data_IF_252957641534
#
_entry.id   IF_252957641534
#
_cell.length_a   1.000
_cell.length_b   1.000
_cell.length_c   1.000
_cell.angle_alpha   90.00
_cell.angle_beta   90.00
_cell.angle_gamma   90.00
#
_symmetry.space_group_name_H-M   'P 1'
#
loop_
_entity.id
_entity.type
_entity.pdbx_description
1 polymer ?
#
# COMPACT_ATOMS: atom_id res chain seq x y z
N UNK A 1 -0.20 -56.91 -51.75
CA UNK A 1 -0.56 -55.39 -51.12
C UNK A 1 -0.01 -55.14 -49.77
N UNK A 2 1.03 -54.51 -50.33
CA UNK A 2 1.70 -53.12 -49.48
C UNK A 2 1.77 -51.52 -49.65
N UNK A 3 0.80 -51.02 -49.17
CA UNK A 3 0.94 -49.64 -49.50
C UNK A 3 1.85 -49.10 -48.66
N UNK A 4 3.01 -48.65 -48.51
CA UNK A 4 3.99 -47.83 -48.02
C UNK A 4 3.46 -46.70 -48.08
N UNK A 5 2.65 -45.52 -46.95
CA UNK A 5 2.28 -44.28 -46.92
C UNK A 5 3.39 -43.66 -46.15
N UNK A 6 3.78 -42.75 -47.84
CA UNK A 6 4.67 -41.93 -47.83
C UNK A 6 4.41 -41.12 -46.65
N UNK A 7 4.92 -40.92 -45.58
CA UNK A 7 5.23 -39.43 -44.51
C UNK A 7 5.80 -38.44 -45.18
N UNK A 8 5.16 -37.16 -45.67
CA UNK A 8 5.64 -36.11 -46.53
C UNK A 8 6.13 -35.27 -45.42
N UNK A 9 7.18 -34.93 -44.98
CA UNK A 9 7.83 -34.19 -44.14
C UNK A 9 8.15 -32.70 -44.15
N UNK A 10 6.92 -32.25 -43.64
CA UNK A 10 6.66 -30.93 -43.79
C UNK A 10 7.83 -29.88 -43.75
N UNK A 11 8.38 -28.96 -44.38
CA UNK A 11 9.75 -28.51 -43.66
C UNK A 11 9.27 -27.26 -42.60
N UNK A 12 10.00 -26.95 -41.92
CA UNK A 12 10.08 -26.17 -40.69
C UNK A 12 9.83 -24.71 -41.35
N UNK A 13 8.53 -24.46 -40.75
CA UNK A 13 8.38 -22.73 -41.91
C UNK A 13 9.21 -21.97 -40.80
N UNK A 14 10.51 -21.19 -41.48
CA UNK A 14 11.45 -20.37 -41.21
C UNK A 14 10.58 -19.15 -40.74
N UNK A 15 9.49 -18.84 -41.60
CA UNK A 15 8.83 -17.12 -40.98
C UNK A 15 8.00 -17.37 -39.86
N UNK A 16 7.27 -18.63 -39.29
CA UNK A 16 6.69 -19.19 -38.42
C UNK A 16 7.42 -19.23 -37.28
N UNK A 17 9.17 -19.08 -36.85
CA UNK A 17 9.89 -19.24 -35.68
C UNK A 17 10.79 -17.84 -35.72
N UNK A 18 10.28 -16.96 -36.87
CA UNK A 18 11.21 -15.87 -36.87
C UNK A 18 10.08 -14.76 -36.54
N UNK A 19 8.92 -15.03 -36.92
CA UNK A 19 7.85 -13.75 -36.66
C UNK A 19 7.67 -13.72 -34.71
N UNK A 20 7.89 -14.46 -34.66
CA UNK A 20 7.81 -14.34 -32.69
C UNK A 20 9.01 -13.86 -32.31
N UNK A 21 10.53 -14.12 -32.37
CA UNK A 21 11.07 -13.27 -32.37
C UNK A 21 11.73 -12.22 -33.47
N UNK A 22 11.12 -11.37 -33.86
CA UNK A 22 11.32 -10.21 -34.45
C UNK A 22 10.32 -9.54 -33.44
N UNK A 23 8.86 -9.82 -32.92
CA UNK A 23 8.08 -9.41 -31.72
C UNK A 23 8.81 -9.40 -30.33
N UNK A 24 9.70 -9.68 -29.74
CA UNK A 24 10.61 -9.80 -29.15
C UNK A 24 11.76 -9.07 -29.14
N UNK A 25 12.47 -8.85 -29.95
CA UNK A 25 13.63 -7.82 -30.61
C UNK A 25 12.63 -6.59 -30.89
N UNK A 26 11.78 -6.20 -31.50
CA UNK A 26 11.00 -4.61 -31.30
C UNK A 26 10.70 -4.65 -30.05
N UNK A 27 9.95 -5.48 -29.31
CA UNK A 27 9.52 -5.22 -27.68
C UNK A 27 11.28 -4.72 -27.17
N UNK A 28 12.28 -5.50 -27.08
CA UNK A 28 12.76 -5.31 -26.11
C UNK A 28 13.80 -3.43 -26.89
N UNK A 29 14.16 -3.54 -27.94
CA UNK A 29 14.23 -1.95 -28.80
C UNK A 29 13.61 -0.69 -28.33
N UNK A 30 12.15 -1.13 -28.53
CA UNK A 30 11.25 0.08 -27.86
C UNK A 30 11.51 0.34 -26.40
N UNK A 31 11.39 -0.57 -25.43
CA UNK A 31 11.82 -0.41 -23.99
C UNK A 31 12.77 0.17 -24.17
N UNK A 32 14.33 0.11 -24.80
CA UNK A 32 15.57 1.04 -24.63
C UNK A 32 15.45 2.20 -25.37
N UNK A 33 14.39 2.25 -26.11
CA UNK A 33 14.46 3.51 -26.97
C UNK A 33 13.18 4.48 -25.92
N UNK A 34 12.51 4.00 -25.83
CA UNK A 34 11.72 4.64 -24.62
C UNK A 34 12.68 5.17 -23.11
N UNK A 35 13.55 4.39 -22.49
CA UNK A 35 14.31 4.52 -21.34
C UNK A 35 15.54 5.88 -21.88
N UNK A 36 16.03 5.75 -23.36
CA UNK A 36 16.88 6.34 -23.94
C UNK A 36 16.20 7.78 -24.10
N UNK A 37 15.54 8.29 -24.75
CA UNK A 37 14.64 9.32 -24.77
C UNK A 37 13.91 9.99 -23.12
N UNK A 38 13.83 9.15 -22.05
CA UNK A 38 13.18 9.27 -20.90
C UNK A 38 14.67 10.29 -20.14
N UNK A 39 15.47 9.03 -20.27
CA UNK A 39 16.96 9.92 -19.77
C UNK A 39 17.22 11.14 -20.19
N UNK A 40 17.53 11.24 -21.65
CA UNK A 40 17.58 12.21 -22.60
C UNK A 40 17.33 13.59 -21.88
N UNK A 41 15.28 12.91 -22.10
CA UNK A 41 14.80 14.41 -22.24
C UNK A 41 14.57 14.91 -20.36
N UNK A 42 14.59 14.27 -19.21
CA UNK A 42 14.79 14.66 -18.12
C UNK A 42 15.92 15.08 -17.70
N UNK A 43 17.34 14.66 -18.17
CA UNK A 43 18.10 15.75 -18.46
C UNK A 43 18.96 16.60 -19.25
N UNK A 44 17.66 16.78 -19.81
CA UNK A 44 18.04 18.03 -20.97
C UNK A 44 18.66 19.40 -20.19
N UNK A 45 19.77 19.57 -20.94
CA UNK A 45 20.30 20.96 -20.25
C UNK A 45 20.54 21.88 -21.92
N UNK A 46 19.95 23.11 -21.68
CA UNK A 46 20.06 24.27 -22.72
C UNK A 46 21.99 24.67 -23.16
N UNK A 47 22.67 24.28 -22.22
CA UNK A 47 24.37 24.95 -22.51
C UNK A 47 24.86 23.53 -23.06
N UNK A 48 24.52 22.76 -23.09
CA UNK A 48 24.90 21.22 -24.42
C UNK A 48 24.76 21.42 -25.43
N UNK A 49 25.55 20.77 -26.32
CA UNK A 49 25.65 20.87 -27.38
C UNK A 49 24.75 19.91 -28.70
N UNK A 50 23.31 20.96 -29.24
CA UNK A 50 22.65 20.17 -29.67
C UNK A 50 22.03 20.38 -31.74
N UNK A 51 20.88 20.14 -31.59
CA UNK A 51 20.52 21.06 -32.61
C UNK A 51 20.05 22.78 -33.07
N UNK A 52 19.85 23.23 -32.37
CA UNK A 52 19.29 24.22 -31.88
C UNK A 52 21.07 25.09 -31.05
N UNK A 53 21.30 24.75 -30.74
CA UNK A 53 22.57 25.52 -29.61
C UNK A 53 23.97 24.73 -30.26
N UNK A 54 25.06 25.10 -30.46
CA UNK A 54 26.36 24.55 -30.75
C UNK A 54 26.75 24.07 -29.40
N UNK A 55 26.51 24.62 -28.07
CA UNK A 55 27.15 24.19 -27.05
C UNK A 55 28.09 25.28 -26.87
N UNK A 56 28.56 25.53 -25.54
CA UNK A 56 29.79 26.50 -25.08
C UNK A 56 30.65 25.76 -23.80
N UNK A 57 30.43 24.44 -23.13
CA UNK A 57 30.71 23.89 -22.71
C UNK A 57 31.63 22.85 -22.83
N UNK A 58 32.82 22.11 -22.25
CA UNK A 58 33.89 21.14 -22.75
C UNK A 58 33.07 19.98 -22.54
N UNK A 59 32.33 19.81 -21.46
CA UNK A 59 31.65 18.69 -20.94
C UNK A 59 30.17 18.28 -21.22
N UNK A 60 29.34 17.50 -21.32
CA UNK A 60 27.91 17.30 -21.48
C UNK A 60 27.40 17.06 -20.81
N UNK A 61 26.40 17.41 -20.13
CA UNK A 61 25.57 17.19 -18.68
C UNK A 61 24.27 16.11 -18.54
N UNK A 62 23.80 16.47 -20.14
CA UNK A 62 23.14 14.64 -20.50
C UNK A 62 23.83 13.66 -20.21
N UNK A 63 22.73 12.95 -19.20
CA UNK A 63 23.11 11.00 -19.08
C UNK A 63 22.96 10.41 -20.15
N UNK A 64 22.57 10.83 -21.32
CA UNK A 64 22.87 9.99 -22.29
C UNK A 64 24.13 10.57 -23.51
N UNK A 65 24.36 11.46 -22.80
CA UNK A 65 26.00 12.00 -23.52
C UNK A 65 25.40 13.14 -24.60
N UNK A 66 26.70 13.50 -25.65
CA UNK A 66 25.90 14.16 -27.08
C UNK A 66 24.87 13.90 -27.91
N UNK A 67 24.26 12.41 -28.38
CA UNK A 67 23.55 11.67 -29.00
C UNK A 67 22.37 12.53 -28.14
N UNK A 68 22.22 12.14 -26.43
CA UNK A 68 21.29 12.30 -25.54
C UNK A 68 20.63 14.19 -26.06
N UNK A 69 21.85 14.55 -25.82
CA UNK A 69 21.58 16.03 -25.98
C UNK A 69 20.95 16.40 -27.14
N UNK A 70 21.39 16.13 -27.91
CA UNK A 70 21.17 16.47 -29.49
C UNK A 70 19.33 15.72 -29.96
N UNK A 71 19.65 14.61 -29.17
CA UNK A 71 17.96 13.89 -29.78
C UNK A 71 16.94 14.46 -28.65
N UNK A 72 16.82 15.16 -27.46
CA UNK A 72 16.25 15.95 -26.26
C UNK A 72 15.90 17.33 -27.07
N UNK A 73 16.87 17.98 -27.63
CA UNK A 73 16.78 19.27 -28.06
C UNK A 73 16.09 19.76 -29.50
N UNK A 74 16.16 18.02 -30.28
CA UNK A 74 15.57 17.97 -31.22
C UNK A 74 13.89 17.78 -31.04
N UNK A 75 13.65 16.87 -30.21
CA UNK A 75 12.01 16.75 -29.79
C UNK A 75 11.23 17.77 -29.24
N UNK A 76 12.05 18.90 -28.09
CA UNK A 76 11.61 19.43 -27.31
C UNK A 76 11.68 21.07 -28.12
N UNK A 77 12.51 21.20 -29.58
CA UNK A 77 12.28 22.28 -30.74
C UNK A 77 11.33 21.48 -31.54
N UNK A 78 10.68 20.93 -31.60
CA UNK A 78 9.83 20.33 -32.15
C UNK A 78 8.33 20.41 -31.67
N UNK A 79 8.04 19.97 -30.67
CA UNK A 79 7.31 19.48 -29.68
C UNK A 79 6.79 20.00 -28.21
N UNK A 80 7.95 20.74 -27.85
CA UNK A 80 8.13 21.35 -26.52
C UNK A 80 7.84 20.30 -25.61
N UNK A 81 6.85 20.74 -24.86
CA UNK A 81 6.07 19.50 -23.91
C UNK A 81 5.57 18.07 -24.12
N UNK A 82 5.26 18.59 -25.41
CA UNK A 82 4.71 16.69 -25.90
C UNK A 82 6.03 16.02 -26.49
N UNK A 83 6.84 16.27 -26.28
CA UNK A 83 8.12 15.72 -26.39
C UNK A 83 8.00 14.67 -25.63
N UNK A 84 8.09 14.58 -24.12
CA UNK A 84 7.83 13.82 -22.75
C UNK A 84 6.61 13.00 -23.15
N UNK A 85 5.63 12.76 -23.91
CA UNK A 85 4.79 12.07 -24.53
C UNK A 85 5.48 10.33 -25.28
N UNK A 86 6.34 10.77 -26.33
CA UNK A 86 6.81 10.09 -26.99
C UNK A 86 7.92 8.53 -26.55
N UNK A 87 8.37 8.72 -25.04
CA UNK A 87 7.96 7.57 -24.27
C UNK A 87 7.52 7.17 -23.84
N UNK A 88 6.56 7.70 -22.84
CA UNK A 88 4.76 6.63 -22.78
C UNK A 88 4.40 5.99 -23.83
N UNK A 89 4.72 6.46 -25.35
CA UNK A 89 4.24 5.89 -26.53
C UNK A 89 4.80 5.08 -26.80
N UNK A 90 6.25 4.97 -26.56
CA UNK A 90 7.10 3.59 -27.07
C UNK A 90 6.65 2.41 -25.72
N UNK A 91 6.90 3.31 -24.90
CA UNK A 91 6.63 2.31 -23.75
C UNK A 91 5.01 1.75 -23.78
N UNK A 92 4.15 2.50 -24.15
CA UNK A 92 2.95 1.74 -24.19
C UNK A 92 2.66 0.64 -25.37
N UNK A 93 2.99 1.12 -26.64
CA UNK A 93 3.66 0.02 -27.59
C UNK A 93 4.28 -1.30 -26.80
N UNK A 94 5.06 -1.20 -26.21
CA UNK A 94 6.19 -2.41 -25.76
C UNK A 94 5.39 -2.85 -25.07
N UNK A 95 4.19 -2.66 -23.93
CA UNK A 95 3.73 -3.14 -23.37
C UNK A 95 2.47 -3.70 -24.44
N UNK A 96 1.53 -3.19 -25.62
CA UNK A 96 0.69 -3.81 -26.62
C UNK A 96 1.43 -5.20 -27.00
N UNK A 97 2.57 -5.12 -27.42
CA UNK A 97 3.53 -6.14 -27.93
C UNK A 97 3.70 -7.11 -26.82
N UNK A 98 4.26 -6.80 -25.80
CA UNK A 98 4.08 -8.03 -24.25
C UNK A 98 2.44 -8.39 -24.34
N UNK A 99 1.82 -8.02 -23.85
CA UNK A 99 0.53 -8.54 -23.76
C UNK A 99 -0.32 -9.27 -24.57
N UNK A 100 0.34 -8.85 -25.90
CA UNK A 100 -0.33 -9.43 -27.26
C UNK A 100 0.58 -10.95 -27.83
N UNK A 101 1.33 -10.94 -27.08
CA UNK A 101 2.35 -11.91 -27.47
C UNK A 101 2.01 -13.41 -27.65
N UNK A 102 1.04 -13.90 -27.08
CA UNK A 102 0.20 -15.20 -27.28
C UNK A 102 -1.04 -15.00 -27.95
N UNK A 103 -1.47 -13.61 -27.97
CA UNK A 103 -2.73 -13.46 -28.90
C UNK A 103 -2.06 -13.75 -30.98
N UNK A 104 -3.02 -14.53 -31.34
CA UNK A 104 -2.91 -14.85 -32.51
C UNK A 104 -3.93 -13.55 -33.46
N UNK A 105 -4.04 -12.23 -33.29
CA UNK A 105 -4.50 -10.99 -33.50
C UNK A 105 -4.25 -11.06 -35.18
N UNK A 106 -4.88 -11.11 -36.09
CA UNK A 106 -4.71 -10.18 -37.16
C UNK A 106 -4.19 -9.09 -37.34
N UNK A 107 -3.16 -8.48 -38.00
CA UNK A 107 -2.78 -7.21 -37.37
C UNK A 107 -4.03 -6.16 -38.95
N UNK A 108 -4.42 -5.16 -38.28
CA UNK A 108 -5.79 -4.33 -39.18
C UNK A 108 -5.43 -3.46 -39.46
N UNK A 109 -5.14 -3.19 -41.26
CA UNK A 109 -4.46 -1.87 -41.25
C UNK A 109 -5.19 -0.72 -41.15
N UNK A 110 -6.82 -0.71 -41.48
CA UNK A 110 -8.03 0.37 -40.97
C UNK A 110 -7.52 0.67 -39.50
N UNK A 111 -7.37 0.01 -38.51
CA UNK A 111 -6.58 -0.05 -37.12
C UNK A 111 -5.67 0.85 -37.09
N UNK A 112 -4.68 -0.03 -37.66
CA UNK A 112 -3.59 1.01 -37.61
C UNK A 112 -3.57 2.15 -37.56
N UNK A 113 -3.76 3.03 -38.93
CA UNK A 113 -3.97 4.36 -40.10
C UNK A 113 -5.00 5.29 -38.95
N UNK A 114 -5.87 4.27 -38.50
CA UNK A 114 -6.52 5.27 -37.70
C UNK A 114 -6.28 5.99 -35.96
N UNK A 115 -5.20 4.85 -35.44
CA UNK A 115 -4.70 5.11 -34.34
C UNK A 115 -3.56 6.21 -34.85
N UNK A 116 -2.94 5.91 -36.17
CA UNK A 116 -2.02 6.63 -37.03
C UNK A 116 -2.28 8.00 -36.86
N UNK A 117 -3.34 8.57 -37.08
CA UNK A 117 -3.94 9.65 -37.61
C UNK A 117 -4.59 10.23 -35.68
N UNK A 118 -4.99 9.61 -35.42
CA UNK A 118 -5.48 9.93 -34.25
C UNK A 118 -4.44 10.71 -33.38
N UNK A 119 -3.19 9.58 -33.44
CA UNK A 119 -2.15 10.21 -32.46
C UNK A 119 -1.45 11.03 -33.37
N UNK A 120 -1.34 11.35 -34.78
CA UNK A 120 -0.96 12.71 -35.48
C UNK A 120 -1.70 14.01 -34.97
N UNK A 121 -3.22 13.91 -34.75
CA UNK A 121 -4.00 14.79 -34.19
C UNK A 121 -3.74 15.29 -32.47
N UNK A 122 -3.40 14.42 -31.82
CA UNK A 122 -3.07 14.64 -30.32
C UNK A 122 -1.33 15.20 -30.63
N UNK A 123 -0.76 14.75 -30.78
CA UNK A 123 0.26 15.96 -31.26
C UNK A 123 0.57 17.31 -31.80
N UNK A 124 -0.31 17.36 -32.88
CA UNK A 124 -0.27 18.73 -33.30
C UNK A 124 -1.31 19.24 -32.38
N UNK A 125 -2.70 19.07 -32.17
CA UNK A 125 -2.95 19.90 -31.11
C UNK A 125 -2.69 20.17 -30.12
N UNK A 126 -1.79 19.41 -29.23
CA UNK A 126 -2.15 19.40 -27.77
C UNK A 126 -0.36 20.45 -27.89
N UNK A 127 0.63 20.19 -29.02
CA UNK A 127 1.56 20.92 -29.57
C UNK A 127 0.84 22.57 -29.13
N UNK A 128 0.04 22.67 -30.05
CA UNK A 128 -1.00 24.31 -30.20
C UNK A 128 -1.52 24.87 -28.48
N UNK A 129 -2.05 23.84 -27.93
CA UNK A 129 -2.70 23.94 -26.62
C UNK A 129 -1.32 24.12 -25.79
N UNK A 130 -0.14 23.68 -26.15
CA UNK A 130 1.02 24.04 -25.42
C UNK A 130 1.59 24.98 -25.58
N UNK A 131 1.44 25.82 -26.94
CA UNK A 131 2.01 27.08 -27.19
C UNK A 131 0.93 28.12 -26.73
N UNK A 132 -0.14 28.29 -26.93
CA UNK A 132 -1.30 28.76 -26.33
C UNK A 132 -1.27 29.16 -25.05
N UNK A 133 -1.60 27.93 -24.25
CA UNK A 133 -1.82 27.97 -22.95
C UNK A 133 -0.63 27.93 -22.05
N UNK A 134 0.48 27.93 -21.97
CA UNK A 134 1.11 27.25 -21.37
C UNK A 134 2.78 27.96 -21.29
N UNK A 135 2.52 28.95 -22.32
CA UNK A 135 3.72 29.91 -22.96
C UNK A 135 4.90 30.28 -21.16
N UNK A 136 4.28 30.61 -20.18
CA UNK A 136 5.03 30.87 -19.38
C UNK A 136 6.09 29.88 -18.27
N UNK A 137 5.28 28.59 -18.84
CA UNK A 137 6.30 27.44 -18.14
C UNK A 137 7.22 27.04 -19.19
N UNK A 138 6.90 27.41 -20.21
CA UNK A 138 8.06 27.39 -21.67
C UNK A 138 8.98 28.31 -21.97
N UNK A 139 8.96 29.58 -21.38
CA UNK A 139 9.77 30.61 -21.31
C UNK A 139 11.29 30.49 -21.73
N UNK A 140 11.75 28.73 -20.72
CA UNK A 140 13.56 28.42 -21.26
C UNK A 140 13.52 27.63 -22.03
N UNK A 141 12.75 26.79 -22.84
CA UNK A 141 13.20 26.35 -24.39
C UNK A 141 12.90 27.59 -25.29
N UNK A 142 13.85 27.14 -26.25
CA UNK A 142 14.27 28.30 -27.22
C UNK A 142 12.97 28.24 -27.96
N UNK A 143 11.81 27.66 -28.33
CA UNK A 143 10.40 27.56 -29.28
C UNK A 143 9.40 27.20 -28.47
N UNK A 144 9.53 27.84 -26.87
CA UNK A 144 8.35 27.71 -26.01
C UNK A 144 7.80 26.55 -25.60
N UNK A 145 7.16 26.19 -24.96
CA UNK A 145 6.44 25.13 -24.51
C UNK A 145 5.60 24.16 -25.57
N UNK A 146 4.91 24.71 -26.89
CA UNK A 146 4.41 24.06 -27.65
C UNK A 146 5.67 23.46 -28.59
N UNK A 147 6.97 23.64 -28.55
CA UNK A 147 7.40 24.01 -29.81
C UNK A 147 7.25 24.49 -30.92
N UNK A 148 8.12 24.79 -32.20
CA UNK A 148 7.63 24.74 -33.44
C UNK A 148 6.63 24.61 -34.02
N UNK A 149 6.09 23.08 -34.01
CA UNK A 149 4.70 22.64 -34.77
C UNK A 149 3.86 23.59 -34.03
N UNK A 150 3.79 23.53 -32.50
CA UNK A 150 2.61 24.01 -31.87
C UNK A 150 2.32 25.66 -32.32
N UNK A 151 3.50 26.34 -32.46
CA UNK A 151 3.36 28.25 -32.56
C UNK A 151 2.78 27.89 -34.31
N UNK A 152 3.42 27.44 -35.01
CA UNK A 152 2.67 27.48 -36.45
C UNK A 152 1.35 27.27 -36.28
N UNK A 153 0.79 26.07 -35.65
CA UNK A 153 -0.34 25.63 -35.82
C UNK A 153 -1.00 26.61 -34.66
N UNK A 154 -0.76 27.32 -33.98
CA UNK A 154 -1.64 28.54 -33.53
C UNK A 154 -1.27 29.46 -34.14
N UNK A 155 -0.59 29.91 -34.86
CA UNK A 155 -0.60 31.28 -35.72
C UNK A 155 -1.32 31.12 -36.98
N UNK A 156 -1.70 30.26 -37.34
CA UNK A 156 -2.43 29.62 -38.47
C UNK A 156 -4.03 29.62 -37.80
N UNK A 157 -4.13 29.22 -36.64
CA UNK A 157 -5.75 29.39 -36.12
C UNK A 157 -6.04 30.26 -35.72
N UNK A 158 -5.44 31.31 -35.05
CA UNK A 158 -5.51 32.30 -33.67
C UNK A 158 -5.96 33.30 -34.58
N UNK A 159 -5.52 33.99 -35.90
CA UNK A 159 -6.14 35.04 -36.79
C UNK A 159 -7.14 34.47 -37.85
N UNK A 160 -7.71 33.44 -37.60
CA UNK A 160 -9.22 33.33 -38.48
C UNK A 160 -10.22 32.86 -37.25
N UNK A 161 -9.55 31.74 -36.19
CA UNK A 161 -11.07 31.76 -35.35
C UNK A 161 -11.47 32.34 -34.28
N UNK A 162 -10.02 33.48 -33.52
CA UNK A 162 -9.89 34.08 -32.33
C UNK A 162 -9.58 33.58 -31.60
N UNK A 163 -8.58 33.57 -30.28
CA UNK A 163 -8.07 32.94 -29.32
C UNK A 163 -8.92 32.20 -28.62
N UNK A 164 -9.90 32.39 -28.31
CA UNK A 164 -10.74 31.21 -27.52
C UNK A 164 -11.39 30.07 -28.88
N UNK A 165 -11.86 30.84 -30.03
CA UNK A 165 -12.57 29.62 -30.96
C UNK A 165 -11.23 28.90 -31.72
N UNK A 166 -9.91 28.82 -31.47
CA UNK A 166 -8.85 28.41 -31.66
C UNK A 166 -8.89 27.38 -30.90
N UNK A 167 -8.54 28.06 -29.17
CA UNK A 167 -8.46 27.04 -28.58
C UNK A 167 -9.51 25.98 -28.05
N UNK A 168 -10.82 26.42 -28.51
CA UNK A 168 -12.09 25.24 -28.83
C UNK A 168 -11.66 24.66 -29.74
N UNK A 169 -11.17 24.45 -31.35
CA UNK A 169 -10.95 24.03 -32.41
C UNK A 169 -9.42 22.86 -31.91
N UNK A 170 -8.82 23.05 -31.44
CA UNK A 170 -7.44 22.67 -30.80
C UNK A 170 -7.92 21.55 -29.81
N UNK A 171 -8.64 21.88 -28.61
CA UNK A 171 -9.06 21.19 -27.36
C UNK A 171 -10.09 19.92 -28.11
N UNK A 172 -10.87 20.27 -28.85
CA UNK A 172 -12.05 19.05 -29.57
C UNK A 172 -11.02 18.27 -30.32
N UNK A 173 -9.85 18.83 -30.90
CA UNK A 173 -8.84 18.19 -31.97
C UNK A 173 -8.33 17.10 -30.96
N UNK A 174 -7.68 17.55 -30.08
CA UNK A 174 -6.83 16.67 -29.27
C UNK A 174 -7.72 15.87 -28.44
N UNK A 175 -8.81 16.24 -28.16
CA UNK A 175 -9.95 14.87 -27.45
C UNK A 175 -9.62 14.12 -28.13
N UNK A 176 -10.57 14.29 -29.50
CA UNK A 176 -10.73 13.29 -30.58
C UNK A 176 -9.40 12.69 -31.12
N UNK A 177 -8.32 12.99 -31.09
CA UNK A 177 -7.31 12.27 -31.45
C UNK A 177 -6.52 11.36 -30.61
N UNK A 178 -7.13 11.78 -29.15
CA UNK A 178 -6.61 11.37 -27.83
C UNK A 178 -7.52 9.74 -27.32
N UNK A 179 -8.67 10.34 -28.36
CA UNK A 179 -9.90 8.96 -27.61
C UNK A 179 -9.61 8.00 -28.98
N UNK A 180 -9.11 8.21 -30.71
CA UNK A 180 -8.63 7.61 -31.58
C UNK A 180 -7.52 6.78 -31.72
N UNK A 181 -5.90 7.52 -30.99
CA UNK A 181 -5.16 6.42 -30.45
C UNK A 181 -5.11 5.86 -29.22
N UNK A 182 -5.86 5.64 -28.02
CA UNK A 182 -5.80 4.85 -26.81
C UNK A 182 -7.07 4.33 -26.82
N UNK A 183 -7.93 4.13 -27.92
CA UNK A 183 -9.09 3.63 -27.26
C UNK A 183 -10.20 3.81 -26.62
N UNK A 184 -9.96 5.33 -26.11
CA UNK A 184 -10.64 5.66 -24.77
C UNK A 184 -11.77 5.69 -24.72
N UNK A 185 -12.70 5.00 -23.84
CA UNK A 185 -14.59 4.88 -23.73
C UNK A 185 -14.46 6.05 -23.05
N UNK A 186 -15.31 6.94 -23.12
CA UNK A 186 -15.57 8.41 -22.38
C UNK A 186 -16.30 8.06 -21.55
N UNK A 187 -17.50 7.57 -21.59
CA UNK A 187 -18.57 7.13 -20.45
C UNK A 187 -17.62 5.93 -19.48
N UNK A 188 -16.72 4.99 -19.64
CA UNK A 188 -16.20 4.02 -19.14
C UNK A 188 -15.44 5.25 -17.76
N UNK A 189 -14.59 6.33 -18.45
CA UNK A 189 -13.63 7.12 -17.88
C UNK A 189 -14.65 8.20 -16.64
N UNK A 190 -15.68 8.38 -17.13
CA UNK A 190 -16.97 8.96 -16.10
C UNK A 190 -17.15 7.95 -15.29
N UNK A 191 -17.37 7.18 -15.26
CA UNK A 191 -18.10 6.29 -14.45
C UNK A 191 -17.00 5.45 -13.60
N UNK A 192 -15.46 5.51 -13.60
CA UNK A 192 -14.46 4.65 -13.21
C UNK A 192 -14.02 6.21 -11.97
N UNK A 193 -14.08 7.48 -12.74
CA UNK A 193 -13.65 8.69 -11.89
C UNK A 193 -14.71 8.71 -10.86
N UNK A 194 -16.45 8.53 -10.88
CA UNK A 194 -17.45 8.35 -10.16
C UNK A 194 -17.49 7.41 -9.07
N UNK A 195 -16.88 6.33 -9.34
CA UNK A 195 -16.75 5.25 -8.67
C UNK A 195 -15.88 5.82 -7.86
N UNK A 196 -14.60 6.31 -8.36
CA UNK A 196 -13.16 6.57 -7.53
C UNK A 196 -13.42 7.62 -6.29
N UNK A 197 -14.57 8.53 -6.77
CA UNK A 197 -14.84 10.24 -6.11
C UNK A 197 -15.59 9.50 -5.08
N UNK A 198 -16.84 8.94 -5.18
CA UNK A 198 -17.60 8.31 -4.26
C UNK A 198 -17.16 7.56 -3.15
N UNK A 199 -15.98 6.34 -3.65
CA UNK A 199 -15.28 5.78 -2.49
C UNK A 199 -14.14 6.24 -1.97
N UNK A 200 -13.68 7.54 -2.36
CA UNK A 200 -12.98 8.50 -1.78
C UNK A 200 -13.40 9.23 -0.73
N UNK A 201 -14.58 9.74 -1.17
CA UNK A 201 -16.04 9.68 -0.20
C UNK A 201 -15.83 9.20 1.23
N UNK A 202 -16.49 8.34 0.50
CA UNK A 202 -16.85 7.21 2.00
C UNK A 202 -15.77 6.49 2.73
N UNK A 203 -14.41 6.43 1.86
CA UNK A 203 -13.02 6.49 2.96
C UNK A 203 -13.06 7.73 3.84
N UNK A 204 -13.25 8.84 3.18
CA UNK A 204 -13.21 10.08 4.23
C UNK A 204 -13.89 10.17 5.40
N UNK A 205 -15.30 9.80 4.98
CA UNK A 205 -16.54 9.80 5.83
C UNK A 205 -16.19 8.70 6.96
N UNK A 206 -15.89 7.71 6.83
CA UNK A 206 -15.84 6.47 7.01
C UNK A 206 -14.39 6.90 8.30
N UNK A 207 -13.11 7.28 7.84
CA UNK A 207 -12.31 7.19 8.64
C UNK A 207 -12.60 9.18 9.40
N UNK A 208 -13.34 9.79 9.37
CA UNK A 208 -13.86 10.70 10.04
C UNK A 208 -14.61 10.49 10.88
N UNK A 209 -15.88 9.79 11.19
CA UNK A 209 -16.42 9.10 12.03
C UNK A 209 -15.80 8.19 12.92
N UNK A 210 -14.73 7.21 12.76
CA UNK A 210 -14.00 6.91 13.20
C UNK A 210 -13.33 7.85 14.20
N UNK A 211 -12.62 8.85 14.09
CA UNK A 211 -11.74 9.75 14.63
C UNK A 211 -12.42 10.23 15.67
N UNK A 212 -13.95 10.82 15.44
CA UNK A 212 -14.86 11.78 16.26
C UNK A 212 -15.34 10.72 17.14
N UNK A 213 -15.56 9.17 17.11
CA UNK A 213 -15.68 8.17 17.20
C UNK A 213 -14.29 7.58 19.03
N UNK A 214 -13.34 7.96 18.51
CA UNK A 214 -12.50 7.35 18.98
C UNK A 214 -12.07 8.70 20.16
N UNK A 215 -12.38 10.15 19.63
CA UNK A 215 -12.16 11.77 20.27
C UNK A 215 -13.32 11.73 21.63
N UNK A 216 -14.11 10.92 21.30
CA UNK A 216 -15.73 10.77 22.27
C UNK A 216 -15.17 9.93 23.43
N UNK A 217 -15.27 8.77 22.59
CA UNK A 217 -14.36 7.76 23.93
C UNK A 217 -13.32 8.28 24.54
N UNK A 218 -12.11 8.79 24.39
CA UNK A 218 -11.21 9.44 25.04
C UNK A 218 -11.55 10.43 26.26
N UNK A 219 -12.68 11.65 25.73
CA UNK A 219 -13.17 11.96 26.44
C UNK A 219 -14.11 11.67 27.63
N UNK A 220 -15.02 11.09 27.86
CA UNK A 220 -15.58 9.90 28.10
C UNK A 220 -15.00 8.99 29.08
N UNK A 221 -13.37 8.48 28.78
CA UNK A 221 -12.83 7.92 29.60
C UNK A 221 -12.13 8.79 30.55
N UNK A 222 -11.71 10.05 30.43
CA UNK A 222 -11.01 11.69 31.08
C UNK A 222 -11.75 11.68 32.13
N UNK A 223 -13.37 11.97 31.95
CA UNK A 223 -14.26 12.95 32.51
C UNK A 223 -14.55 11.14 33.10
N UNK A 224 -15.14 10.23 32.96
CA UNK A 224 -14.89 9.08 34.25
C UNK A 224 -14.19 9.01 35.14
N UNK A 225 -13.08 8.80 35.02
CA UNK A 225 -11.74 8.95 35.78
C UNK A 225 -11.29 10.18 36.49
N UNK A 226 -11.74 11.31 36.28
CA UNK A 226 -11.75 12.49 37.12
C UNK A 226 -13.09 12.61 37.90
N UNK A 227 -14.37 11.89 37.43
CA UNK A 227 -15.12 11.76 38.67
C UNK A 227 -14.73 11.19 39.60
N UNK A 228 -14.21 9.75 39.39
CA UNK A 228 -13.73 8.82 40.42
C UNK A 228 -12.82 9.30 41.23
N UNK A 229 -11.70 10.30 40.57
CA UNK A 229 -10.97 10.67 41.71
C UNK A 229 -11.82 11.85 42.59
N UNK A 230 -12.12 12.75 41.95
CA UNK A 230 -13.57 13.44 42.73
C UNK A 230 -14.03 12.58 44.10
N UNK A 231 -14.93 11.93 43.48
CA UNK A 231 -15.52 11.07 44.94
C UNK A 231 -14.32 10.30 46.21
N UNK A 232 -13.51 10.05 45.48
CA UNK A 232 -12.56 9.01 46.44
C UNK A 232 -11.87 10.41 46.98
N UNK A 233 -11.65 11.40 46.60
CA UNK A 233 -11.02 12.94 46.96
C UNK A 233 -12.24 13.05 48.71
N UNK A 234 -13.51 13.44 48.50
CA UNK A 234 -14.18 12.91 48.80
C UNK A 234 -14.73 12.52 50.30
N UNK A 235 -14.65 11.17 49.49
CA UNK A 235 -14.58 9.78 50.50
C UNK A 235 -13.25 10.49 52.00
N UNK A 236 -12.51 10.51 51.14
CA UNK A 236 -11.16 10.39 52.23
C UNK A 236 -11.57 12.13 53.51
N UNK A 237 -11.76 12.76 52.85
CA UNK A 237 -12.03 14.06 53.24
C UNK A 237 -13.24 13.91 54.13
N UNK A 238 -14.02 13.22 54.15
CA UNK A 238 -15.22 13.19 54.94
C UNK A 238 -14.83 11.45 56.24
N UNK A 239 -13.90 10.75 55.36
CA UNK A 239 -13.25 9.79 56.57
C UNK A 239 -12.31 10.69 57.76
N UNK A 240 -11.44 11.82 57.04
CA UNK A 240 -10.57 12.86 58.15
C UNK A 240 -11.10 13.54 58.80
N UNK A 241 -12.81 14.09 58.37
CA UNK A 241 -13.68 14.74 59.15
C UNK A 241 -13.85 14.30 60.02
N UNK A 242 -14.47 12.15 60.24
CA UNK A 242 -15.18 11.61 61.21
C UNK A 242 -14.41 11.47 62.22
N UNK A 243 -14.29 12.53 63.29
CA UNK A 243 -13.86 12.46 64.42
C UNK A 243 -14.06 10.36 65.08
N UNK A 244 -12.97 9.79 65.10
CA UNK A 244 -12.93 8.13 65.58
C UNK A 244 -13.78 8.46 66.90
N UNK A 245 -14.97 7.52 67.16
CA UNK A 245 -15.53 7.40 67.83
C UNK A 245 -14.88 6.91 69.03
N UNK A 246 -14.90 7.94 70.04
CA UNK A 246 -14.73 7.52 71.43
C UNK A 246 -15.47 6.13 72.18
N UNK A 247 -15.06 5.27 71.79
CA UNK A 247 -15.47 4.04 72.34
C UNK A 247 -15.35 3.95 74.21
N UNK A 248 -16.19 4.74 74.85
CA UNK A 248 -15.84 4.53 75.90
C UNK A 248 -16.17 3.15 76.19
N UNK A 249 -15.01 2.41 76.73
CA UNK A 249 -15.38 1.01 77.13
C UNK A 249 -16.16 0.98 78.27
N UNK A 250 -17.21 -0.01 77.88
CA UNK A 250 -17.79 -0.20 79.02
C UNK A 250 -17.43 -0.75 80.32
N UNK A 251 -17.98 -0.04 81.26
CA UNK A 251 -17.27 -0.18 82.70
C UNK A 251 -17.02 -2.21 82.71
N UNK A 252 -15.43 -2.42 82.91
CA UNK A 252 -15.08 -4.20 82.95
C UNK A 252 -16.39 -4.43 83.63
N UNK A 253 -16.97 -4.92 84.46
CA UNK A 253 -17.57 -5.92 85.26
C UNK A 253 -16.67 -7.15 84.92
N UNK A 254 -15.87 -7.72 85.64
CA UNK A 254 -15.65 -8.45 85.74
C UNK A 254 -16.55 -10.13 85.76
N UNK A 255 -17.19 -10.61 84.93
CA UNK A 255 -18.33 -11.56 84.85
C UNK A 255 -17.75 -12.34 86.36
N UNK A 256 -18.45 -12.69 86.93
CA UNK A 256 -18.16 -13.66 88.25
C UNK A 256 -18.05 -15.31 87.52
N UNK A 257 -17.33 -15.59 87.42
CA UNK A 257 -16.92 -16.77 86.31
C UNK A 257 -17.88 -18.12 87.73
N UNK A 258 -19.35 -18.25 87.05
CA UNK A 258 -19.94 -19.57 87.74
C UNK A 258 -18.95 -21.02 88.39
N UNK A 259 -19.15 -21.50 89.25
CA UNK A 259 -18.80 -22.61 89.46
C UNK A 259 -18.17 -23.62 88.79
N UNK A 260 -19.55 -23.56 87.26
CA UNK A 260 -19.88 -24.98 86.31
C UNK A 260 -18.58 -24.35 85.20
N UNK A 261 -18.16 -22.91 84.43
CA UNK A 261 -17.78 -22.55 84.17
C UNK A 261 -16.08 -22.90 84.12
N UNK A 262 -15.72 -22.83 85.91
CA UNK A 262 -14.13 -23.76 85.89
C UNK A 262 -14.41 -24.80 85.62
N UNK A 263 -15.00 -25.71 86.02
CA UNK A 263 -15.80 -27.30 86.17
C UNK A 263 -15.58 -27.46 84.88
N UNK A 264 -15.90 -26.68 83.74
CA UNK A 264 -15.73 -26.90 82.04
C UNK A 264 -15.02 -26.42 81.19
N UNK A 265 -14.01 -25.83 82.23
CA UNK A 265 -12.56 -25.81 80.76
C UNK A 265 -12.07 -27.11 80.94
N UNK A 266 -11.91 -27.49 80.10
CA UNK A 266 -11.38 -28.20 78.85
C UNK A 266 -9.87 -28.35 79.49
N UNK A 267 -8.72 -28.95 79.77
CA UNK A 267 -7.49 -28.75 80.07
C UNK A 267 -6.63 -28.59 78.59
N UNK A 268 -5.55 -27.56 78.25
CA UNK A 268 -4.64 -27.63 77.65
C UNK A 268 -4.40 -29.24 76.56
N UNK A 269 -5.02 -29.14 75.39
CA UNK A 269 -5.49 -30.62 74.43
C UNK A 269 -3.71 -30.36 73.90
N UNK A 270 -3.11 -29.07 73.99
CA UNK A 270 -1.72 -29.19 73.27
C UNK A 270 -0.77 -28.96 74.31
N UNK A 271 0.10 -29.47 74.49
CA UNK A 271 0.97 -29.11 75.36
C UNK A 271 2.47 -29.00 74.01
N UNK A 272 2.83 -28.41 73.38
CA UNK A 272 3.94 -27.62 72.76
C UNK A 272 5.15 -27.51 73.11
N UNK A 273 6.32 -27.93 74.06
CA UNK A 273 7.45 -27.51 74.28
C UNK A 273 8.69 -27.84 72.51
N UNK A 274 8.61 -26.94 71.70
CA UNK A 274 9.72 -27.42 70.55
C UNK A 274 10.56 -26.75 71.07
N UNK A 275 11.61 -27.54 71.34
CA UNK A 275 13.43 -27.29 71.23
C UNK A 275 13.76 -26.69 70.41
N UNK A 276 14.72 -25.89 70.10
CA UNK A 276 15.55 -25.30 69.43
C UNK A 276 15.43 -26.02 68.12
N UNK A 277 14.61 -25.18 66.70
CA UNK A 277 15.02 -25.77 65.38
C UNK A 277 14.62 -26.54 64.42
N UNK A 278 14.19 -27.91 65.12
CA UNK A 278 13.84 -28.44 63.96
C UNK A 278 12.22 -28.94 64.39
N UNK A 279 11.62 -29.04 63.22
CA UNK A 279 9.97 -29.34 63.07
C UNK A 279 10.10 -30.42 63.92
N UNK A 280 8.95 -30.42 64.81
CA UNK A 280 8.75 -31.19 65.87
C UNK A 280 8.08 -32.92 65.07
N UNK A 281 8.50 -33.96 65.43
CA UNK A 281 8.12 -35.44 64.98
C UNK A 281 6.52 -35.62 64.53
N UNK A 282 5.75 -34.85 65.48
CA UNK A 282 4.08 -34.97 65.20
C UNK A 282 3.63 -34.63 63.71
N UNK A 283 4.38 -33.72 62.63
CA UNK A 283 4.15 -33.76 61.43
C UNK A 283 4.17 -34.75 60.75
N UNK A 284 4.72 -35.91 61.04
CA UNK A 284 4.83 -37.35 60.46
C UNK A 284 3.33 -38.07 60.93
N UNK A 285 2.70 -38.91 59.95
CA UNK A 285 2.04 -39.43 60.05
C UNK A 285 2.11 -40.67 61.05
N UNK A 286 1.57 -41.12 61.94
CA UNK A 286 2.29 -42.31 62.86
C UNK A 286 1.71 -43.39 61.77
N UNK A 287 2.83 -44.42 62.25
CA UNK A 287 2.70 -45.22 61.16
C UNK A 287 1.60 -46.35 61.97
N UNK A 288 0.28 -46.47 61.30
CA UNK A 288 -0.76 -47.42 61.56
C UNK A 288 -0.06 -48.50 62.02
N UNK A 289 0.03 -49.44 62.75
CA UNK A 289 0.66 -51.02 62.97
C UNK A 289 -0.66 -51.93 62.67
N UNK A 290 -1.20 -52.05 61.35
CA UNK A 290 -2.04 -52.65 61.37
C UNK A 290 -1.79 -54.62 61.32
N UNK A 291 -2.02 -54.62 62.33
CA UNK A 291 -1.85 -56.26 63.04
C UNK A 291 -1.86 -57.10 62.50
N UNK A 292 -3.00 -56.50 61.46
CA UNK A 292 -3.63 -57.59 60.48
C UNK A 292 -3.24 -58.17 59.27
N UNK A 293 -2.02 -57.31 59.30
CA UNK A 293 -0.92 -57.28 57.94
C UNK A 293 -0.11 -58.42 58.16
N UNK A 294 -0.98 -59.57 58.01
CA UNK A 294 -0.02 -61.02 58.02
C UNK A 294 -1.13 -62.46 57.09
N UNK A 295 -0.23 -62.74 55.77
CA UNK A 295 -0.78 -63.80 55.26
C UNK A 295 -0.96 -64.75 56.58
N UNK A 296 -2.72 -65.32 56.46
CA UNK A 296 -2.11 -66.84 56.68
C UNK A 296 -1.57 -68.17 56.43
N UNK A 297 -0.87 -68.90 56.87
CA UNK A 297 -0.22 -70.01 56.42
C UNK A 297 -0.70 -70.36 55.25
N UNK A 298 -1.91 -70.68 55.43
CA UNK A 298 -3.30 -71.53 54.44
C UNK A 298 -3.02 -70.83 53.39
N UNK A 299 -3.36 -69.05 53.12
CA UNK A 299 -3.19 -68.42 52.10
C UNK A 299 -1.84 -68.18 51.15
N UNK A 300 -0.81 -68.54 52.42
CA UNK A 300 0.90 -68.58 51.47
C UNK A 300 0.98 -69.91 50.93
N UNK A 301 0.09 -71.08 51.49
CA UNK A 301 0.51 -72.69 50.72
C UNK A 301 -0.59 -72.57 49.60
N UNK A 302 -1.86 -72.05 49.52
CA UNK A 302 -2.28 -72.08 48.48
C UNK A 302 -1.32 -70.79 47.10
N UNK A 303 -0.66 -69.58 47.61
CA UNK A 303 -0.26 -68.83 46.62
C UNK A 303 0.84 -69.89 46.04
N UNK A 304 1.42 -70.66 46.94
CA UNK A 304 2.44 -71.62 46.12
C UNK A 304 2.07 -73.01 45.40
N UNK A 305 0.81 -73.19 45.05
CA UNK A 305 0.80 -74.30 44.18
C UNK A 305 -0.04 -73.33 43.39
N UNK A 306 -0.09 -72.07 43.38
CA UNK A 306 -0.60 -71.17 41.57
C UNK A 306 0.55 -71.08 41.29
N UNK A 307 1.59 -70.85 41.82
CA UNK A 307 2.80 -70.23 40.99
C UNK A 307 3.58 -71.42 40.55
#
# INVERSE_FOLDING_TARGET
MAESKSKATEKPDFAAQLAPRLKEGAFIALVALALYLILALLSFDRTDPGWTYTGSSESVNNLMGRSGAWVADVFLFFFGFLAYLFPMMFAWQAWVIFRDRVSESEFSWPVFIFKGLGLLLTILAGTALAAMHFYNFGQGYQYGSGGIVGAEVSDLLVPVFSYVGATLIVLATFLFGLTAFLDISWLQLIETTGRLSLSLVGVLQYQGHRMIALWKERSDIKKTAEHRREVLEKHVEQKQQRAAPIIEAPPTVKPEESKRVARERQGNLFRVSAVDGLPALHLLDDNVADQKRGYSPDDLEAMSRLL
#
